data_IF_003839610003
#
_entry.id   IF_003839610003
#
_cell.length_a   1.000
_cell.length_b   1.000
_cell.length_c   1.000
_cell.angle_alpha   90.00
_cell.angle_beta   90.00
_cell.angle_gamma   90.00
#
_symmetry.space_group_name_H-M   'P 1'
#
loop_
_entity.id
_entity.type
_entity.pdbx_description
1 polymer ?
#
# COMPACT_ATOMS: atom_id res chain seq x y z
N UNK A 1 -27.22 -10.23 3.15
CA UNK A 1 -28.64 -10.97 1.98
C UNK A 1 -27.68 -11.64 1.55
N UNK A 2 -28.23 -12.93 1.18
CA UNK A 2 -27.76 -13.54 -0.19
C UNK A 2 -28.07 -12.78 -1.70
N UNK A 3 -26.75 -13.23 -2.70
CA UNK A 3 -26.80 -12.58 -3.97
C UNK A 3 -26.53 -14.04 -4.78
N UNK A 4 -27.57 -14.49 -5.15
CA UNK A 4 -27.40 -15.83 -6.16
C UNK A 4 -26.45 -15.49 -6.80
N UNK A 5 -26.18 -16.80 -7.76
CA UNK A 5 -25.30 -16.44 -8.34
C UNK A 5 -25.02 -18.05 -9.37
N UNK A 6 -25.24 -18.56 -10.71
CA UNK A 6 -24.75 -19.59 -10.85
C UNK A 6 -23.77 -20.65 -10.39
N UNK A 7 -22.52 -20.36 -9.90
CA UNK A 7 -21.88 -21.57 -8.91
C UNK A 7 -21.97 -21.51 -7.96
N UNK A 8 -21.93 -19.63 -6.92
CA UNK A 8 -21.81 -19.84 -5.48
C UNK A 8 -22.23 -18.70 -5.23
N UNK A 9 -23.35 -18.70 -4.16
CA UNK A 9 -23.96 -17.13 -3.72
C UNK A 9 -22.35 -16.28 -2.88
N UNK A 10 -22.89 -14.54 -2.97
CA UNK A 10 -22.28 -13.92 -2.46
C UNK A 10 -22.94 -13.41 -0.77
N UNK A 11 -22.09 -13.40 0.15
CA UNK A 11 -23.25 -12.33 1.03
C UNK A 11 -22.71 -11.29 1.49
N UNK A 12 -23.81 -10.22 1.34
CA UNK A 12 -23.57 -8.87 0.89
C UNK A 12 -24.31 -8.27 2.24
N UNK A 13 -24.03 -7.14 2.90
CA UNK A 13 -24.52 -5.89 3.10
C UNK A 13 -24.06 -4.61 3.25
N UNK A 14 -25.58 -3.84 3.11
CA UNK A 14 -25.37 -2.57 2.32
C UNK A 14 -24.95 -1.39 3.47
N UNK A 15 -24.28 -0.42 3.07
CA UNK A 15 -23.71 0.85 3.79
C UNK A 15 -24.98 2.19 3.28
N UNK A 16 -25.75 2.40 3.06
CA UNK A 16 -26.86 3.19 2.20
C UNK A 16 -26.44 4.26 2.91
N UNK A 17 -26.14 4.92 3.91
CA UNK A 17 -24.64 6.38 4.16
C UNK A 17 -23.86 6.53 3.90
N UNK A 18 -23.03 5.49 2.93
CA UNK A 18 -21.57 5.47 2.79
C UNK A 18 -21.76 4.82 1.12
N UNK A 19 -23.27 4.81 0.85
CA UNK A 19 -23.34 4.21 -0.97
C UNK A 19 -22.22 3.36 -1.40
N UNK A 20 -22.09 2.56 -0.27
CA UNK A 20 -21.58 0.96 -0.42
C UNK A 20 -22.28 -0.02 -0.56
N UNK A 21 -21.74 -1.37 -1.04
CA UNK A 21 -22.37 -2.64 -0.82
C UNK A 21 -21.38 -3.34 -0.67
N UNK A 22 -21.03 -4.27 0.58
CA UNK A 22 -19.89 -4.95 1.08
C UNK A 22 -20.94 -6.61 0.72
N UNK A 23 -19.91 -7.04 -0.11
CA UNK A 23 -19.81 -8.66 0.12
C UNK A 23 -18.62 -9.72 0.27
N UNK A 24 -19.10 -10.67 0.50
CA UNK A 24 -17.73 -11.47 1.00
C UNK A 24 -18.30 -12.63 -0.08
N UNK A 25 -17.22 -13.05 -0.42
CA UNK A 25 -16.86 -14.43 -1.58
C UNK A 25 -16.33 -15.51 -1.37
N UNK A 26 -16.54 -16.87 -1.79
CA UNK A 26 -15.41 -17.87 -2.01
C UNK A 26 -15.48 -18.20 -3.47
N UNK A 27 -14.37 -18.34 -4.49
CA UNK A 27 -14.51 -18.20 -5.72
C UNK A 27 -13.94 -19.89 -5.31
N UNK A 28 -14.30 -20.92 -6.65
CA UNK A 28 -14.10 -21.89 -7.16
C UNK A 28 -12.51 -22.36 -7.28
N UNK A 29 -12.35 -23.53 -6.52
CA UNK A 29 -11.07 -23.39 -6.97
C UNK A 29 -10.61 -23.47 -8.67
N UNK A 30 -9.35 -23.67 -9.25
CA UNK A 30 -8.96 -23.64 -10.29
C UNK A 30 -8.92 -22.34 -11.11
N UNK A 31 -9.22 -22.30 -12.64
CA UNK A 31 -8.59 -21.04 -13.14
C UNK A 31 -9.26 -19.42 -13.06
N UNK A 32 -10.13 -19.64 -12.15
CA UNK A 32 -10.90 -18.19 -11.74
C UNK A 32 -12.17 -18.06 -12.64
N UNK A 33 -12.94 -18.85 -13.27
CA UNK A 33 -14.24 -19.06 -14.39
C UNK A 33 -15.33 -18.52 -13.29
N UNK A 34 -15.42 -18.24 -12.45
CA UNK A 34 -16.06 -18.41 -11.78
C UNK A 34 -15.88 -16.32 -11.07
N UNK A 35 -15.25 -16.46 -10.81
CA UNK A 35 -14.63 -14.42 -10.24
C UNK A 35 -15.06 -13.33 -10.90
N UNK A 36 -14.97 -13.09 -12.32
CA UNK A 36 -15.76 -12.48 -12.85
C UNK A 36 -17.45 -12.54 -13.00
N UNK A 37 -17.99 -13.35 -13.18
CA UNK A 37 -19.43 -13.74 -12.77
C UNK A 37 -19.56 -13.51 -11.50
N UNK A 38 -19.24 -13.78 -10.25
CA UNK A 38 -19.15 -13.37 -8.74
C UNK A 38 -18.89 -11.86 -8.77
N UNK A 39 -18.44 -11.21 -8.92
CA UNK A 39 -17.99 -9.57 -9.22
C UNK A 39 -18.95 -9.12 -9.64
N UNK A 40 -19.48 -9.78 -10.77
CA UNK A 40 -20.55 -9.02 -11.92
C UNK A 40 -22.16 -8.73 -11.04
N UNK A 41 -22.17 -10.41 -10.59
CA UNK A 41 -23.24 -10.06 -9.68
C UNK A 41 -23.76 -9.13 -8.30
N UNK A 42 -22.22 -9.07 -7.63
CA UNK A 42 -22.80 -8.33 -6.50
C UNK A 42 -22.56 -6.66 -7.11
N UNK A 43 -22.13 -6.67 -8.12
CA UNK A 43 -22.19 -5.13 -8.80
C UNK A 43 -23.59 -5.12 -10.00
N UNK A 44 -24.39 -5.57 -9.89
CA UNK A 44 -25.55 -5.62 -10.55
C UNK A 44 -26.88 -5.50 -9.50
N UNK A 45 -26.57 -6.04 -8.50
CA UNK A 45 -27.10 -6.10 -7.22
C UNK A 45 -27.51 -4.94 -6.28
N UNK A 46 -25.59 -4.24 -6.53
CA UNK A 46 -25.71 -2.96 -6.05
C UNK A 46 -26.30 -1.85 -7.02
N UNK A 47 -26.57 -2.29 -8.19
CA UNK A 47 -26.43 -1.48 -9.40
C UNK A 47 -27.97 -1.33 -8.81
N UNK A 48 -28.84 -2.65 -8.90
CA UNK A 48 -30.47 -3.09 -8.31
C UNK A 48 -30.92 -2.24 -7.58
N UNK A 49 -29.97 -2.24 -6.18
CA UNK A 49 -30.63 -1.28 -4.75
C UNK A 49 -30.64 0.48 -5.07
N UNK A 50 -30.31 0.90 -6.05
CA UNK A 50 -29.48 2.28 -6.46
C UNK A 50 -28.37 2.68 -5.60
N UNK A 51 -27.50 1.50 -5.45
CA UNK A 51 -26.24 2.53 -4.84
C UNK A 51 -25.11 2.29 -6.06
N UNK A 52 -23.99 3.55 -5.71
CA UNK A 52 -23.27 3.69 -6.76
C UNK A 52 -21.57 2.55 -6.77
N UNK A 53 -21.57 2.10 -5.65
CA UNK A 53 -20.45 1.31 -5.10
C UNK A 53 -20.68 0.12 -4.59
N UNK A 54 -19.33 -0.85 -4.96
CA UNK A 54 -19.52 -2.21 -4.33
C UNK A 54 -18.26 -2.46 -4.20
N UNK A 55 -18.15 -3.55 -3.17
CA UNK A 55 -16.68 -3.82 -2.62
C UNK A 55 -16.92 -5.32 -2.86
N UNK A 56 -15.95 -6.38 -3.54
CA UNK A 56 -16.21 -8.11 -3.12
C UNK A 56 -14.51 -8.42 -2.17
N UNK A 57 -15.16 -8.83 -1.37
CA UNK A 57 -14.12 -9.09 -0.35
C UNK A 57 -13.81 -10.85 -0.95
N UNK A 58 -13.10 -11.72 -0.55
CA UNK A 58 -12.66 -13.00 0.14
C UNK A 58 -11.29 -13.74 -1.02
N UNK A 59 -11.64 -15.15 -0.75
CA UNK A 59 -11.12 -15.74 -1.52
C UNK A 59 -11.27 -16.21 -2.53
N UNK A 60 -10.04 -15.48 -3.92
CA UNK A 60 -10.71 -15.58 -5.24
C UNK A 60 -10.42 -16.66 -6.01
N UNK A 61 -9.15 -17.60 -5.20
CA UNK A 61 -8.46 -18.91 -5.87
C UNK A 61 -8.06 -18.36 -7.05
N UNK A 62 -7.66 -17.04 -7.53
CA UNK A 62 -6.79 -16.58 -8.33
C UNK A 62 -5.80 -14.97 -7.89
N UNK A 63 -4.77 -15.20 -8.45
CA UNK A 63 -4.10 -13.62 -8.28
C UNK A 63 -4.64 -13.04 -8.60
N UNK A 64 -4.06 -11.72 -8.12
CA UNK A 64 -4.80 -10.56 -8.57
C UNK A 64 -4.01 -10.07 -9.89
N UNK A 65 -2.99 -10.21 -10.34
CA UNK A 65 -2.28 -10.34 -11.53
C UNK A 65 -2.99 -11.22 -12.55
N UNK A 66 -3.64 -12.18 -12.36
CA UNK A 66 -4.47 -13.31 -13.21
C UNK A 66 -6.26 -12.15 -13.22
N UNK A 67 -6.56 -12.03 -12.11
CA UNK A 67 -7.99 -11.41 -11.67
C UNK A 67 -8.20 -10.15 -12.74
N UNK A 68 -6.90 -9.04 -12.97
CA UNK A 68 -7.07 -8.15 -13.73
C UNK A 68 -7.51 -8.36 -15.30
N UNK A 69 -7.02 -9.84 -15.47
CA UNK A 69 -7.14 -10.21 -17.13
C UNK A 69 -8.52 -10.92 -17.38
N UNK A 70 -9.38 -10.47 -16.54
CA UNK A 70 -10.70 -11.04 -16.61
C UNK A 70 -11.91 -10.43 -17.15
N UNK A 71 -11.16 -9.10 -17.50
CA UNK A 71 -12.69 -8.44 -17.87
C UNK A 71 -13.72 -8.47 -16.69
N UNK A 72 -13.49 -7.92 -15.78
CA UNK A 72 -14.08 -7.41 -14.22
C UNK A 72 -14.84 -6.25 -14.94
N UNK A 73 -16.26 -5.90 -14.18
CA UNK A 73 -17.08 -4.84 -14.06
C UNK A 73 -16.07 -3.62 -14.32
N UNK A 74 -16.89 -2.66 -15.28
CA UNK A 74 -16.44 -1.23 -15.08
C UNK A 74 -15.76 -0.61 -14.01
N UNK A 75 -14.69 0.04 -14.11
CA UNK A 75 -13.97 0.69 -12.63
C UNK A 75 -13.20 -0.37 -11.82
N UNK A 76 -13.20 -1.40 -12.51
CA UNK A 76 -13.13 -2.12 -11.50
C UNK A 76 -11.43 -1.85 -10.40
N UNK A 77 -10.86 -1.61 -9.42
CA UNK A 77 -9.59 -1.88 -8.59
C UNK A 77 -9.79 -2.82 -8.03
N UNK A 78 -8.44 -3.61 -7.58
CA UNK A 78 -8.17 -4.53 -6.61
C UNK A 78 -7.27 -3.83 -6.21
N UNK A 79 -7.80 -4.44 -4.45
CA UNK A 79 -7.42 -4.06 -3.29
C UNK A 79 -6.58 -4.91 -2.76
N UNK A 80 -4.92 -5.18 -2.85
CA UNK A 80 -4.21 -6.66 -2.69
C UNK A 80 -2.95 -6.35 -1.47
N UNK A 81 -2.58 -6.97 -0.55
CA UNK A 81 -1.82 -6.76 0.04
C UNK A 81 -0.02 -6.94 -0.58
N UNK A 82 -0.15 -8.13 -1.78
CA UNK A 82 1.04 -7.91 -2.39
C UNK A 82 2.37 -9.45 -1.23
N UNK A 83 1.33 -9.48 -0.48
CA UNK A 83 1.35 -11.30 0.49
C UNK A 83 1.08 -11.93 -0.03
N UNK A 84 1.58 -13.11 0.19
CA UNK A 84 1.19 -14.65 -0.13
C UNK A 84 -0.08 -14.40 1.18
N UNK A 85 -1.30 -14.94 0.65
CA UNK A 85 -2.57 -15.13 1.62
C UNK A 85 -3.37 -16.65 1.80
N UNK A 86 -2.24 -17.48 1.18
CA UNK A 86 -2.33 -18.55 1.30
C UNK A 86 -1.30 -19.71 1.18
N UNK A 87 -1.44 -20.56 2.17
CA UNK A 87 -0.06 -21.77 2.36
C UNK A 87 0.92 -22.03 1.07
N UNK A 88 0.35 -21.95 -0.19
CA UNK A 88 0.94 -22.17 -1.29
C UNK A 88 1.84 -21.10 -1.85
N UNK A 89 2.11 -20.24 -1.19
CA UNK A 89 2.61 -18.85 -1.19
C UNK A 89 2.03 -17.93 -2.09
N UNK A 90 1.12 -18.08 -2.67
CA UNK A 90 -0.04 -17.05 -3.21
C UNK A 90 -0.85 -16.30 -2.98
N UNK A 91 -1.06 -15.05 -3.08
CA UNK A 91 -2.33 -13.91 -2.62
C UNK A 91 -3.53 -14.48 -3.50
N UNK A 92 -4.54 -14.88 -2.60
CA UNK A 92 -5.79 -15.48 -2.90
C UNK A 92 -6.79 -14.43 -2.54
N UNK A 93 -6.43 -14.26 -1.03
CA UNK A 93 -7.72 -13.09 -0.19
C UNK A 93 -6.81 -12.17 -0.70
N UNK A 94 -8.28 -11.22 -0.98
CA UNK A 94 -8.24 -9.80 -1.50
C UNK A 94 -9.48 -8.96 -1.71
N UNK A 95 -9.60 -7.79 -2.28
CA UNK A 95 -10.79 -7.16 -2.24
C UNK A 95 -11.06 -6.84 -3.98
N UNK A 96 -11.64 -6.76 -4.70
CA UNK A 96 -12.13 -6.06 -6.01
C UNK A 96 -13.37 -5.17 -5.91
N UNK A 97 -13.18 -4.04 -6.02
CA UNK A 97 -14.03 -2.98 -5.94
C UNK A 97 -14.38 -2.03 -6.77
N UNK A 98 -15.50 -0.66 -6.87
CA UNK A 98 -15.70 -0.01 -7.72
C UNK A 98 -15.33 1.43 -7.23
N UNK A 99 -14.71 1.13 -5.46
CA UNK A 99 -14.39 2.67 -4.99
C UNK A 99 -13.11 2.92 -5.37
N UNK A 100 -13.14 3.72 -5.72
CA UNK A 100 -12.06 4.86 -5.79
C UNK A 100 -11.27 5.86 -4.55
N UNK A 101 -10.37 5.10 -4.10
CA UNK A 101 -10.03 5.47 -2.50
C UNK A 101 -8.56 5.06 -2.68
N UNK A 102 -7.35 5.67 -1.69
CA UNK A 102 -6.05 5.41 -1.51
C UNK A 102 -5.87 4.90 0.80
N UNK A 103 -7.59 4.96 1.02
CA UNK A 103 -7.47 4.89 2.31
C UNK A 103 -8.13 3.54 2.52
N UNK A 104 -7.88 2.61 1.99
CA UNK A 104 -8.16 0.99 1.78
C UNK A 104 -7.03 -0.02 1.87
N UNK A 105 -6.12 -0.11 2.76
CA UNK A 105 -4.82 -0.30 2.55
C UNK A 105 -4.77 -1.91 3.01
N UNK A 106 -4.90 -2.99 2.44
CA UNK A 106 -4.32 -4.54 3.21
C UNK A 106 -3.33 -4.91 3.95
N UNK A 107 -3.81 -5.65 5.24
CA UNK A 107 -2.87 -6.12 5.47
C UNK A 107 -2.50 -7.57 6.06
N UNK A 108 -2.33 -8.33 5.86
CA UNK A 108 -1.96 -9.96 6.27
C UNK A 108 -2.02 -9.75 7.71
N UNK A 109 -2.86 -10.97 8.49
CA UNK A 109 -2.62 -10.89 9.99
C UNK A 109 -2.44 -12.59 10.57
N UNK A 110 -2.14 -12.70 11.77
CA UNK A 110 -1.48 -13.79 11.98
C UNK A 110 -2.64 -15.16 11.71
N UNK A 111 -1.88 -15.85 11.28
CA UNK A 111 -2.25 -17.32 11.02
C UNK A 111 -2.45 -18.28 11.70
N UNK A 112 -3.65 -18.31 12.49
CA UNK A 112 -3.41 -19.40 13.66
C UNK A 112 -4.22 -20.56 13.20
N UNK A 113 -3.81 -21.74 12.19
CA UNK A 113 -3.43 -23.14 11.88
C UNK A 113 -4.77 -22.99 10.40
N UNK A 114 -4.93 -22.19 9.69
CA UNK A 114 -6.07 -21.80 8.54
C UNK A 114 -4.80 -22.17 7.21
N UNK A 115 -5.30 -22.79 6.08
CA UNK A 115 -4.40 -22.83 4.70
C UNK A 115 -4.47 -21.23 4.08
N UNK A 116 -5.76 -20.24 4.72
CA UNK A 116 -5.76 -18.91 4.35
C UNK A 116 -5.16 -17.82 5.63
N UNK A 117 -4.88 -17.04 5.21
CA UNK A 117 -4.18 -15.81 5.98
C UNK A 117 -5.47 -15.08 6.39
N UNK A 118 -5.52 -14.40 7.64
CA UNK A 118 -7.07 -13.09 7.63
C UNK A 118 -6.17 -12.15 6.60
N UNK A 119 -7.04 -11.06 6.08
CA UNK A 119 -6.70 -9.93 5.50
C UNK A 119 -7.48 -9.01 6.38
N UNK A 120 -7.15 -7.98 6.47
CA UNK A 120 -7.88 -6.91 7.02
C UNK A 120 -7.47 -5.80 6.38
N UNK A 121 -8.84 -4.84 5.99
CA UNK A 121 -8.60 -3.71 5.07
C UNK A 121 -8.83 -2.13 5.94
N UNK A 122 -7.65 -1.12 6.30
CA UNK A 122 -7.64 -0.48 7.06
C UNK A 122 -7.49 0.95 6.43
N UNK A 123 -7.57 2.06 7.11
CA UNK A 123 -7.06 3.43 6.47
C UNK A 123 -5.51 4.08 6.61
N UNK A 124 -5.02 4.47 6.36
CA UNK A 124 -3.66 5.19 6.47
C UNK A 124 -4.05 6.58 7.99
N UNK A 125 -5.26 7.05 7.57
CA UNK A 125 -5.76 8.03 8.08
C UNK A 125 -6.35 8.05 8.93
N UNK A 126 -6.71 6.56 10.13
CA UNK A 126 -7.23 7.00 11.34
C UNK A 126 -7.19 7.37 12.21
N UNK A 127 -7.78 8.78 12.93
CA UNK A 127 -7.63 9.27 13.95
C UNK A 127 -6.94 10.09 14.22
N UNK A 128 -6.70 10.58 15.54
CA UNK A 128 -6.32 11.53 16.14
C UNK A 128 -4.32 11.30 16.17
N UNK A 129 -3.98 10.11 16.10
CA UNK A 129 -2.51 9.57 15.52
C UNK A 129 -2.31 8.96 14.44
N UNK A 130 -1.66 8.52 13.30
CA UNK A 130 -1.80 7.84 12.03
C UNK A 130 -1.14 6.27 12.92
N UNK A 131 -2.00 5.48 12.46
CA UNK A 131 -2.16 3.93 12.86
C UNK A 131 -0.28 3.64 12.34
N UNK A 132 0.07 3.28 13.34
CA UNK A 132 2.03 2.51 12.66
C UNK A 132 1.53 1.66 12.00
N UNK A 133 2.80 1.51 10.87
CA UNK A 133 2.61 0.86 9.77
C UNK A 133 3.76 0.24 9.33
N UNK A 134 3.81 -0.76 8.66
CA UNK A 134 5.37 -1.32 7.59
C UNK A 134 5.19 -1.15 6.46
N UNK A 135 6.28 -0.81 5.57
CA UNK A 135 6.27 -0.69 4.41
C UNK A 135 7.27 -1.41 3.69
N UNK A 136 6.43 -2.50 3.39
CA UNK A 136 6.93 -3.74 2.29
C UNK A 136 7.62 -3.13 0.73
N UNK A 137 8.54 -3.97 0.59
CA UNK A 137 9.14 -3.62 -1.20
C UNK A 137 8.88 -4.45 -2.13
N UNK A 138 7.71 -4.55 -2.99
CA UNK A 138 7.37 -5.05 -3.74
C UNK A 138 8.18 -5.90 -4.54
N UNK A 139 9.51 -5.70 -4.71
CA UNK A 139 10.56 -6.58 -4.85
C UNK A 139 11.04 -7.96 -4.30
N UNK A 140 10.50 -7.75 -3.18
CA UNK A 140 10.70 -8.84 -2.08
C UNK A 140 9.98 -9.47 -0.86
N UNK A 141 10.11 -10.21 0.41
CA UNK A 141 9.37 -10.12 1.14
C UNK A 141 9.44 -9.09 2.41
N UNK A 142 10.51 -8.20 1.86
CA UNK A 142 11.26 -7.08 3.44
C UNK A 142 10.52 -5.99 2.90
N UNK A 143 10.91 -5.44 4.10
CA UNK A 143 10.10 -4.39 4.88
C UNK A 143 11.40 -2.92 5.35
N UNK A 144 10.87 -1.92 4.77
CA UNK A 144 11.99 -0.89 5.01
C UNK A 144 11.78 -0.70 6.74
N UNK A 145 13.57 -0.51 6.88
CA UNK A 145 13.92 -0.75 8.11
C UNK A 145 14.94 0.26 8.30
N UNK A 146 15.43 0.48 9.14
CA UNK A 146 15.98 1.61 9.93
C UNK A 146 17.50 0.56 10.18
N UNK A 147 18.43 1.25 9.72
CA UNK A 147 19.55 0.14 9.73
C UNK A 147 19.85 -0.38 11.20
N UNK A 148 19.72 -1.15 11.84
CA UNK A 148 20.12 -1.94 12.81
C UNK A 148 19.64 -1.36 14.00
N UNK A 149 18.47 -0.32 13.75
CA UNK A 149 17.56 0.60 14.61
C UNK A 149 18.88 1.76 15.34
N UNK A 150 19.92 1.82 14.59
CA UNK A 150 20.41 3.33 14.98
C UNK A 150 20.04 4.43 15.21
N UNK A 151 19.26 5.14 16.00
CA UNK A 151 18.64 6.51 16.54
C UNK A 151 19.79 7.50 16.02
N UNK A 152 20.49 7.32 15.05
CA UNK A 152 21.30 8.54 15.22
C UNK A 152 21.20 9.23 13.68
N UNK A 153 21.39 10.53 13.11
CA UNK A 153 21.21 11.37 12.00
C UNK A 153 22.23 10.96 10.96
N UNK A 154 21.70 10.55 10.04
CA UNK A 154 21.86 10.23 8.92
C UNK A 154 22.09 8.73 8.35
N UNK A 155 21.43 7.54 9.40
CA UNK A 155 21.70 6.24 9.47
C UNK A 155 20.51 5.96 8.31
N UNK A 156 21.16 4.83 7.92
CA UNK A 156 20.42 4.70 6.17
C UNK A 156 19.52 3.76 6.44
N UNK A 157 18.66 4.11 5.76
CA UNK A 157 17.12 2.83 5.43
C UNK A 157 17.33 1.92 4.59
N UNK A 158 17.18 0.33 5.04
CA UNK A 158 17.57 -0.55 4.18
C UNK A 158 16.08 -1.40 3.87
N UNK A 159 16.23 -2.24 2.85
CA UNK A 159 15.29 -3.44 3.29
C UNK A 159 15.50 -4.79 4.38
N UNK A 160 14.58 -5.09 4.90
CA UNK A 160 15.29 -6.27 5.98
C UNK A 160 14.41 -7.32 6.08
N UNK A 161 14.12 -8.28 6.31
CA UNK A 161 13.34 -9.31 6.52
C UNK A 161 12.81 -8.89 7.85
N UNK A 162 11.53 -8.99 7.84
CA UNK A 162 10.36 -9.11 9.04
C UNK A 162 10.73 -9.69 10.20
N UNK A 163 11.09 -9.25 11.73
CA UNK A 163 11.36 -9.27 12.27
C UNK A 163 10.83 -8.93 13.88
N UNK A 164 9.51 -8.32 13.50
CA UNK A 164 8.56 -7.46 14.14
C UNK A 164 8.76 -6.31 15.26
N UNK A 165 10.59 -6.14 14.92
CA UNK A 165 11.04 -5.16 15.75
C UNK A 165 10.74 -3.32 15.03
N UNK A 166 10.66 -2.66 16.06
CA UNK A 166 10.48 -1.61 15.84
C UNK A 166 10.68 -0.25 15.11
N UNK A 167 11.87 -0.60 14.60
CA UNK A 167 12.71 0.07 13.43
C UNK A 167 12.43 -0.04 12.11
N UNK A 168 11.57 -1.44 12.33
CA UNK A 168 10.55 -1.62 10.96
C UNK A 168 9.15 -0.77 10.41
N UNK A 169 8.99 0.30 11.37
CA UNK A 169 7.92 0.36 11.62
C UNK A 169 7.80 2.02 11.90
N UNK A 170 6.41 2.38 11.20
CA UNK A 170 6.68 3.85 10.40
C UNK A 170 5.26 4.45 10.82
N UNK A 171 5.02 6.06 11.16
CA UNK A 171 3.94 7.05 10.99
C UNK A 171 3.85 7.64 9.65
N UNK A 172 2.76 7.96 9.32
CA UNK A 172 2.43 8.78 8.29
C UNK A 172 2.02 10.19 8.58
N UNK A 173 2.58 11.11 8.80
CA UNK A 173 2.06 12.57 9.24
C UNK A 173 1.65 12.88 7.92
N UNK A 174 0.66 14.34 7.88
CA UNK A 174 0.16 14.68 6.87
C UNK A 174 0.41 15.68 6.76
N UNK A 175 1.11 16.89 5.98
CA UNK A 175 1.73 17.83 6.13
C UNK A 175 1.42 19.13 4.76
N UNK A 176 -0.27 18.70 4.31
CA UNK A 176 -0.42 19.09 3.23
C UNK A 176 -0.44 18.72 1.68
N UNK A 177 -0.60 19.37 1.07
CA UNK A 177 -1.04 19.48 -1.15
C UNK A 177 0.44 19.26 -1.68
N UNK A 178 0.95 18.71 -2.14
CA UNK A 178 2.23 18.64 -3.51
C UNK A 178 1.19 19.94 -4.28
N UNK A 179 2.49 20.85 -4.67
CA UNK A 179 1.56 21.61 -5.89
C UNK A 179 2.09 21.19 -7.60
N UNK A 180 3.06 20.60 -7.16
CA UNK A 180 3.71 20.06 -8.43
C UNK A 180 2.46 18.83 -8.80
N UNK A 181 2.08 17.70 -7.67
CA UNK A 181 1.42 16.58 -8.04
C UNK A 181 -0.13 16.69 -7.98
N UNK A 182 -0.51 17.51 -6.76
CA UNK A 182 -1.97 17.49 -6.49
C UNK A 182 -2.14 16.15 -5.71
N UNK A 183 -1.17 15.56 -4.94
CA UNK A 183 -0.99 14.15 -4.20
C UNK A 183 -1.16 14.98 -2.81
N UNK A 184 -1.67 14.56 -1.88
CA UNK A 184 -1.05 14.69 0.08
C UNK A 184 0.53 14.39 0.06
N UNK A 185 1.19 15.34 0.86
CA UNK A 185 2.26 15.25 1.11
C UNK A 185 1.83 14.70 2.25
N UNK A 186 3.47 13.38 2.83
CA UNK A 186 3.63 13.33 4.26
C UNK A 186 5.08 12.97 4.06
N UNK A 187 5.33 13.54 6.10
CA UNK A 187 6.56 13.03 6.71
C UNK A 187 6.46 11.15 7.48
N UNK A 188 7.44 10.60 6.85
CA UNK A 188 7.47 8.97 6.95
C UNK A 188 8.04 8.86 8.22
N UNK A 189 7.97 8.88 9.43
CA UNK A 189 8.18 8.95 10.53
C UNK A 189 8.70 7.67 11.28
N UNK A 190 9.78 7.28 11.81
CA UNK A 190 10.25 6.11 12.38
C UNK A 190 9.54 5.67 14.00
N UNK A 191 8.77 5.18 14.06
CA UNK A 191 8.06 4.61 15.15
C UNK A 191 9.21 4.33 16.38
N UNK A 192 10.51 4.17 16.03
CA UNK A 192 11.70 4.23 16.97
C UNK A 192 11.98 5.08 17.53
N UNK A 193 12.70 6.10 16.68
CA UNK A 193 13.35 7.10 16.79
C UNK A 193 12.75 8.34 17.31
N UNK A 194 11.57 8.28 16.59
CA UNK A 194 10.62 9.53 15.68
C UNK A 194 11.43 10.54 14.88
N UNK A 195 12.31 9.69 14.18
CA UNK A 195 13.06 10.70 13.18
C UNK A 195 12.18 10.62 11.62
N UNK A 196 12.39 11.18 10.99
CA UNK A 196 11.34 11.32 10.00
C UNK A 196 12.60 10.86 8.45
N UNK A 197 12.22 9.63 7.68
CA UNK A 197 12.42 9.51 6.45
C UNK A 197 13.54 10.79 5.83
N UNK A 198 14.38 10.47 4.86
CA UNK A 198 14.98 11.71 4.70
C UNK A 198 15.97 11.48 3.51
N UNK A 199 16.52 12.12 2.36
CA UNK A 199 17.33 12.09 1.37
C UNK A 199 18.58 12.55 1.66
N UNK A 200 19.64 11.72 1.76
CA UNK A 200 20.57 11.78 1.84
C UNK A 200 22.03 13.13 1.46
N UNK A 201 22.08 14.12 1.99
CA UNK A 201 22.34 15.10 1.14
C UNK A 201 21.65 16.24 0.66
N UNK A 202 20.43 15.98 1.19
CA UNK A 202 18.94 16.71 0.92
C UNK A 202 19.24 17.31 -0.27
N UNK A 203 19.01 18.70 -0.60
CA UNK A 203 19.03 19.48 -1.76
C UNK A 203 19.76 19.29 -2.85
N UNK A 204 21.23 19.06 -2.29
CA UNK A 204 22.36 18.39 -3.03
C UNK A 204 22.23 17.10 -3.72
N UNK A 205 21.37 16.36 -2.91
CA UNK A 205 20.99 14.58 -3.84
C UNK A 205 21.13 14.74 -5.35
N UNK A 206 21.26 13.41 -5.90
CA UNK A 206 21.29 12.78 -7.00
C UNK A 206 20.71 11.46 -7.11
N UNK A 207 21.00 11.10 -8.32
CA UNK A 207 20.27 9.60 -8.42
C UNK A 207 21.26 8.71 -7.52
N UNK A 208 20.69 7.70 -7.19
CA UNK A 208 21.44 6.99 -6.19
C UNK A 208 21.58 7.43 -4.81
N UNK A 209 21.67 8.54 -4.64
CA UNK A 209 21.73 8.79 -2.99
C UNK A 209 21.10 8.24 -2.23
N UNK A 210 21.18 8.02 -0.88
CA UNK A 210 20.39 7.06 0.14
C UNK A 210 19.08 7.40 0.86
N UNK A 211 18.23 7.00 0.96
CA UNK A 211 17.46 7.58 2.16
C UNK A 211 18.15 7.07 3.30
N UNK A 212 18.19 7.99 4.45
CA UNK A 212 18.18 7.88 5.64
C UNK A 212 17.44 8.76 6.77
N UNK A 213 17.62 8.30 8.20
CA UNK A 213 16.40 8.85 8.93
C UNK A 213 17.30 10.58 9.57
N UNK A 214 16.53 11.10 9.54
CA UNK A 214 17.29 12.94 10.26
C UNK A 214 16.08 13.83 10.93
N UNK A 215 16.62 13.94 12.33
CA UNK A 215 15.79 15.14 12.78
C UNK A 215 14.92 15.29 11.90
N UNK A 216 13.14 15.75 12.86
CA UNK A 216 12.14 16.13 11.76
C UNK A 216 12.27 17.64 11.85
N UNK A 217 12.47 18.00 10.52
CA UNK A 217 12.22 19.40 10.54
C UNK A 217 10.41 20.38 10.99
N UNK A 218 10.63 21.31 11.31
CA UNK A 218 9.76 21.77 10.90
C UNK A 218 8.63 22.14 10.39
N UNK A 219 7.06 21.92 10.23
CA UNK A 219 5.88 21.42 9.41
C UNK A 219 5.86 22.64 8.22
N UNK A 220 6.38 23.71 8.29
CA UNK A 220 6.35 24.32 7.23
C UNK A 220 7.63 24.73 6.63
N UNK A 221 8.88 23.59 6.44
CA UNK A 221 10.17 23.41 6.49
C UNK A 221 10.99 23.76 7.16
N UNK A 222 12.47 23.28 7.34
CA UNK A 222 13.54 24.07 7.51
C UNK A 222 14.72 23.79 7.22
N UNK A 223 15.65 24.68 7.08
CA UNK A 223 15.93 26.01 6.68
C UNK A 223 16.31 26.58 5.63
N UNK A 224 15.77 25.49 4.17
CA UNK A 224 16.29 25.93 2.79
C UNK A 224 14.96 26.86 1.80
N UNK A 225 15.42 27.80 1.04
CA UNK A 225 14.26 28.57 0.15
C UNK A 225 13.48 27.37 -0.86
N UNK A 226 12.27 27.88 -0.20
CA UNK A 226 11.14 27.09 -0.63
C UNK A 226 9.97 26.13 0.03
N UNK A 227 10.27 26.34 1.70
CA UNK A 227 9.54 25.84 2.02
C UNK A 227 9.20 24.26 2.19
N UNK A 228 8.13 23.94 2.94
CA UNK A 228 7.61 22.47 2.65
C UNK A 228 7.62 21.67 1.44
N UNK A 229 7.44 22.35 0.31
CA UNK A 229 7.46 21.95 -1.32
C UNK A 229 8.80 21.57 -1.71
N UNK A 230 9.88 21.93 -0.99
CA UNK A 230 11.28 21.89 -1.31
C UNK A 230 11.86 21.07 0.05
N UNK A 231 11.30 20.20 0.87
CA UNK A 231 12.15 19.90 1.97
C UNK A 231 12.14 18.20 1.90
N UNK A 232 13.27 17.73 2.14
CA UNK A 232 13.73 16.22 1.07
C UNK A 232 13.42 15.21 2.25
N UNK A 233 12.21 15.62 3.13
CA UNK A 233 11.56 14.59 4.51
C UNK A 233 10.82 14.71 3.96
N UNK A 234 9.71 14.83 2.73
CA UNK A 234 8.29 15.24 2.33
C UNK A 234 7.94 14.51 1.15
N UNK A 235 7.46 13.36 1.43
CA UNK A 235 6.99 12.43 0.36
C UNK A 235 5.65 12.42 -0.28
N UNK A 236 5.12 12.30 -1.09
CA UNK A 236 4.01 11.85 -2.36
C UNK A 236 3.64 10.55 -2.29
N UNK A 237 2.64 9.76 -1.62
CA UNK A 237 2.34 8.56 -2.08
C UNK A 237 1.56 7.93 -3.47
N UNK A 238 2.26 8.36 -4.60
CA UNK A 238 1.44 7.85 -5.57
C UNK A 238 0.79 6.09 -6.15
N UNK A 239 0.24 6.32 -6.66
CA UNK A 239 -0.26 5.26 -7.33
C UNK A 239 -0.63 4.72 -8.97
N UNK A 240 0.51 4.34 -9.20
CA UNK A 240 1.00 4.53 -11.19
C UNK A 240 -0.16 3.80 -11.65
N UNK A 241 -0.79 2.67 -11.49
CA UNK A 241 -1.64 2.09 -11.77
C UNK A 241 -2.94 2.18 -11.16
N UNK A 242 -4.22 3.22 -11.54
CA UNK A 242 -5.37 3.22 -10.73
C UNK A 242 -5.81 1.79 -10.71
N UNK A 243 -5.58 1.04 -10.91
CA UNK A 243 -6.32 -0.44 -10.81
C UNK A 243 -5.67 -1.07 -9.76
N UNK A 244 -4.63 -0.40 -9.57
CA UNK A 244 -4.03 -1.40 -7.89
C UNK A 244 -3.64 -0.42 -6.79
N UNK A 245 -4.86 -0.12 -5.97
CA UNK A 245 -4.51 0.97 -5.66
C UNK A 245 -3.40 1.35 -4.41
N UNK A 246 -3.26 -0.49 -4.18
CA UNK A 246 -2.23 -0.25 -2.86
C UNK A 246 -0.60 -0.07 -3.52
N UNK A 247 -0.31 -0.70 -4.95
CA UNK A 247 0.86 -0.97 -5.60
C UNK A 247 1.45 1.03 -5.29
N UNK A 248 2.18 1.07 -4.11
CA UNK A 248 2.11 2.90 -3.66
C UNK A 248 3.73 3.30 -4.12
N UNK A 249 4.30 4.09 -4.67
CA UNK A 249 5.15 5.03 -5.25
C UNK A 249 5.42 5.68 -4.45
N UNK A 250 6.82 5.83 -3.31
CA UNK A 250 7.12 7.15 -2.97
C UNK A 250 8.01 8.24 -3.02
N UNK A 251 7.18 9.20 -3.90
CA UNK A 251 8.33 10.32 -4.41
C UNK A 251 8.54 11.40 -3.63
N UNK A 252 9.65 11.60 -3.66
CA UNK A 252 10.20 12.57 -2.61
C UNK A 252 9.67 14.18 -3.38
N UNK A 253 9.14 14.76 -2.56
CA UNK A 253 8.37 16.06 -3.14
C UNK A 253 9.69 17.09 -4.02
N UNK A 254 10.87 16.99 -3.37
CA UNK A 254 11.91 18.03 -3.65
C UNK A 254 12.71 17.59 -4.40
N UNK A 255 12.88 16.61 -4.81
CA UNK A 255 13.91 16.09 -5.68
C UNK A 255 13.11 16.09 -6.94
N UNK A 256 11.82 14.87 -6.74
CA UNK A 256 11.33 14.37 -7.66
C UNK A 256 11.64 13.49 -8.13
N UNK A 257 12.38 12.45 -7.31
CA UNK A 257 12.97 11.27 -7.32
C UNK A 257 11.73 10.23 -6.33
N UNK A 258 12.12 8.99 -6.70
CA UNK A 258 11.07 7.92 -5.79
C UNK A 258 12.23 6.95 -5.43
N UNK A 259 11.71 6.69 -4.13
CA UNK A 259 12.21 5.70 -3.10
C UNK A 259 12.40 4.65 -4.40
N UNK A 260 13.44 3.58 -3.90
CA UNK A 260 13.92 2.70 -5.08
C UNK A 260 14.69 1.94 -4.29
N UNK A 261 14.80 0.54 -4.29
CA UNK A 261 15.83 -0.52 -3.13
C UNK A 261 16.78 -0.56 -4.62
N UNK A 262 18.07 -0.32 -4.30
CA UNK A 262 19.22 0.27 -5.33
C UNK A 262 19.49 -1.43 -6.17
N UNK A 263 19.68 -1.78 -7.55
CA UNK A 263 19.75 -2.60 -8.27
C UNK A 263 18.59 -3.72 -8.29
N UNK A 264 17.49 -3.63 -7.75
CA UNK A 264 16.51 -4.51 -7.52
C UNK A 264 16.89 -5.84 -6.58
N UNK A 265 18.08 -5.46 -5.37
CA UNK A 265 18.59 -6.55 -4.55
C UNK A 265 17.39 -6.92 -3.86
N UNK A 266 17.66 -8.08 -2.97
CA UNK A 266 16.54 -8.69 -2.67
C UNK A 266 16.81 -9.04 -1.50
N UNK A 267 18.13 -9.03 -1.05
CA UNK A 267 18.74 -9.31 0.06
C UNK A 267 18.72 -8.14 1.63
N UNK A 268 18.22 -8.76 2.69
CA UNK A 268 18.68 -8.42 3.67
C UNK A 268 19.60 -7.22 3.89
N UNK A 269 19.77 -5.67 3.90
CA UNK A 269 20.35 -4.72 4.43
C UNK A 269 20.56 -4.19 2.44
N UNK A 270 20.20 -4.38 1.74
CA UNK A 270 19.92 -3.62 0.60
C UNK A 270 19.39 -2.47 0.75
N UNK A 271 20.07 -1.39 0.27
CA UNK A 271 19.84 0.30 0.43
C UNK A 271 18.55 0.39 -0.36
N UNK A 272 18.21 1.04 0.36
CA UNK A 272 16.77 2.40 0.09
C UNK A 272 17.65 3.69 -0.99
N UNK A 273 17.54 4.15 -1.86
CA UNK A 273 18.17 5.24 -2.41
C UNK A 273 16.71 6.02 -3.30
N UNK A 274 17.27 6.61 -3.48
CA UNK A 274 16.02 7.93 -4.83
C UNK A 274 16.76 7.58 -5.85
N UNK A 275 15.79 7.42 -6.63
CA UNK A 275 16.23 6.82 -8.09
C UNK A 275 14.95 7.51 -8.74
N UNK A 276 15.37 8.12 -10.74
CA UNK A 276 14.16 8.62 -11.34
C UNK A 276 13.51 6.78 -11.62
N UNK A 277 11.75 7.52 -11.53
CA UNK A 277 10.73 6.62 -12.02
C UNK A 277 11.45 5.79 -13.38
N UNK A 278 11.55 4.34 -13.29
CA UNK A 278 11.82 3.23 -14.48
C UNK A 278 10.64 3.18 -14.95
N UNK A 279 10.86 3.84 -15.91
CA UNK A 279 9.19 4.11 -16.94
C UNK A 279 8.76 2.52 -17.08
N UNK A 280 7.92 2.36 -17.70
CA UNK A 280 7.25 1.07 -17.87
C UNK A 280 5.64 1.41 -17.80
N UNK A 281 5.12 0.22 -18.59
CA UNK A 281 3.63 0.28 -18.34
C UNK A 281 3.14 0.18 -16.58
N UNK A 282 3.86 -0.66 -16.01
CA UNK A 282 3.38 -0.56 -14.22
C UNK A 282 4.67 -0.65 -13.67
N UNK A 283 4.92 0.14 -12.64
CA UNK A 283 6.13 0.45 -11.90
C UNK A 283 7.28 -0.83 -11.76
N UNK A 284 8.65 -1.09 -11.91
CA UNK A 284 9.51 -1.91 -11.16
C UNK A 284 9.40 -2.04 -10.07
N UNK A 285 9.57 -3.19 -9.29
CA UNK A 285 9.00 -3.71 -8.03
C UNK A 285 9.92 -3.40 -7.29
N UNK A 286 11.16 -2.93 -7.42
CA UNK A 286 11.65 -2.17 -6.72
C UNK A 286 11.62 -0.63 -5.96
N UNK A 287 10.60 0.30 -7.58
CA UNK A 287 10.35 1.31 -6.63
C UNK A 287 8.94 1.27 -6.43
N UNK A 288 8.19 0.37 -6.37
CA UNK A 288 6.74 0.13 -5.40
C UNK A 288 6.67 -0.88 -4.26
N UNK A 289 6.08 0.15 -3.40
CA UNK A 289 5.85 -0.48 -1.95
C UNK A 289 4.46 -0.87 -1.78
N UNK A 290 4.34 -1.74 -0.76
CA UNK A 290 2.55 -1.86 -0.35
C UNK A 290 2.91 -1.52 1.11
N UNK A 291 2.28 -0.57 1.44
CA UNK A 291 1.79 0.24 2.90
C UNK A 291 1.09 -1.16 3.64
N UNK A 292 1.50 -1.35 5.01
CA UNK A 292 0.41 -2.33 5.94
C UNK A 292 0.19 -1.16 7.18
N UNK A 293 -0.98 -1.23 7.76
CA UNK A 293 -1.60 -0.39 8.50
C UNK A 293 -1.39 -1.53 9.67
N UNK A 294 -1.11 -1.42 10.92
CA UNK A 294 -1.44 -2.01 12.06
C UNK A 294 -2.75 -2.51 12.63
N UNK A 295 -3.23 -4.03 12.34
CA UNK A 295 -4.36 -4.08 12.63
C UNK A 295 -4.99 -3.42 14.29
N UNK A 296 -5.57 -2.59 13.94
CA UNK A 296 -6.25 -1.82 15.34
C UNK A 296 -6.95 -3.05 16.37
N UNK A 297 -6.18 -3.20 17.65
CA UNK A 297 -6.92 -4.06 18.74
C UNK A 297 -7.19 -5.71 17.96
N UNK A 298 -6.59 -6.31 18.69
CA UNK A 298 -7.01 -7.52 19.06
C UNK A 298 -6.92 -7.86 20.71
#
# INVERSE_FOLDING_TARGET
MEVEGMYRPALMVTRPTDDVAFASVHAASGNGFDVRPLVQNVADEANGRGLNHWAVLGDFNLTPDRARLLGLPADSRIYHSGQATQQSGNELDYMISNVDTEDWQATVGDNRGSDHWPVYFSALRAGALPPELTIHADNSDRLLDVFQGNDTNGTHVVQYHTNGAVNQRWRLQSIGTSTSTGHMMYRIMSSDSGKCLDVNRGQQSGWGDYLNIWDCHDIDGVPGSGGNQRDTQNFTLEHPDPRLPNLTMLRNNATGLYANISNNDRGDGAWVIQWPDQSGRFPAPNESFYLHPAIANQ
#
